data_IF_005965405785
#
_entry.id   IF_005965405785
#
_cell.length_a   1.000
_cell.length_b   1.000
_cell.length_c   1.000
_cell.angle_alpha   90.00
_cell.angle_beta   90.00
_cell.angle_gamma   90.00
#
_symmetry.space_group_name_H-M   'P 1'
#
loop_
_entity.id
_entity.type
_entity.pdbx_description
1 polymer ?
#
# COMPACT_ATOMS: atom_id res chain seq x y z
N UNK A 1 0.77 10.15 -2.83
CA UNK A 1 0.50 9.28 -4.49
C UNK A 1 -0.88 8.64 -4.18
N UNK A 2 -0.96 7.61 -2.95
CA UNK A 2 -2.31 6.59 -2.75
C UNK A 2 -3.37 7.09 -3.42
N UNK A 3 -3.63 8.47 -3.05
CA UNK A 3 -4.95 9.15 -3.35
C UNK A 3 -4.86 9.34 -5.09
N UNK A 4 -4.27 10.11 -5.56
CA UNK A 4 -3.62 10.21 -6.79
C UNK A 4 -3.91 8.67 -7.62
N UNK A 5 -3.59 7.16 -7.21
CA UNK A 5 -3.24 6.22 -7.86
C UNK A 5 -4.65 5.38 -7.55
N UNK A 6 -5.38 5.10 -6.62
CA UNK A 6 -6.61 4.32 -5.97
C UNK A 6 -7.29 5.40 -6.20
N UNK A 7 -7.59 6.65 -6.49
CA UNK A 7 -9.03 7.81 -5.87
C UNK A 7 -9.23 7.84 -4.27
N UNK A 8 -8.96 7.24 -3.48
CA UNK A 8 -9.01 6.63 -2.26
C UNK A 8 -8.00 6.64 -1.00
N UNK A 9 -8.22 5.86 0.29
CA UNK A 9 -7.31 6.07 0.65
C UNK A 9 -6.89 4.61 0.62
N UNK A 10 -5.88 4.02 0.20
CA UNK A 10 -4.83 2.73 -0.50
C UNK A 10 -5.26 1.96 1.11
N UNK A 11 -6.21 1.15 0.90
CA UNK A 11 -6.19 -0.08 2.14
C UNK A 11 -5.48 -1.71 1.66
N UNK A 12 -4.30 -1.39 2.41
CA UNK A 12 -3.40 -2.93 2.13
C UNK A 12 -3.19 -3.54 3.42
N UNK A 13 -3.26 -5.14 2.80
CA UNK A 13 -3.03 -5.88 3.80
C UNK A 13 -0.97 -5.94 3.71
N UNK A 14 -0.16 -5.85 4.73
CA UNK A 14 1.24 -6.04 4.16
C UNK A 14 1.55 -7.84 4.49
N UNK A 15 2.01 -8.46 3.23
CA UNK A 15 2.13 -9.57 2.98
C UNK A 15 3.41 -10.31 3.00
N UNK A 16 3.61 -9.26 3.75
CA UNK A 16 5.91 -9.49 3.65
C UNK A 16 6.89 -9.53 2.56
N UNK A 17 7.76 -10.30 2.67
CA UNK A 17 8.06 -10.34 1.08
C UNK A 17 8.11 -11.97 0.73
N UNK A 18 7.41 -12.47 0.74
CA UNK A 18 6.95 -13.95 0.22
C UNK A 18 6.00 -14.07 -0.04
N UNK A 19 5.99 -13.22 -1.55
CA UNK A 19 4.43 -12.90 -2.57
C UNK A 19 5.02 -13.37 -3.41
N UNK A 20 4.59 -14.28 -4.44
CA UNK A 20 4.28 -14.55 -5.98
C UNK A 20 3.06 -14.57 -6.82
N UNK A 21 3.34 -14.23 -7.91
CA UNK A 21 2.58 -13.72 -9.10
C UNK A 21 2.39 -14.45 -10.18
N UNK A 22 1.75 -15.08 -10.73
CA UNK A 22 1.05 -15.94 -11.56
C UNK A 22 1.12 -15.23 -13.07
N UNK A 23 1.15 -15.40 -14.14
CA UNK A 23 1.05 -14.30 -15.23
C UNK A 23 1.83 -12.96 -14.75
N UNK A 24 3.21 -13.25 -14.64
CA UNK A 24 3.58 -12.26 -14.45
C UNK A 24 4.00 -11.03 -15.79
N UNK A 25 4.27 -11.44 -16.76
CA UNK A 25 3.84 -10.89 -18.20
C UNK A 25 2.54 -10.07 -18.11
N UNK A 26 1.63 -9.91 -17.51
CA UNK A 26 0.73 -9.22 -17.60
C UNK A 26 0.87 -7.95 -16.34
N UNK A 27 1.64 -8.07 -15.77
CA UNK A 27 1.91 -7.00 -14.53
C UNK A 27 3.24 -5.86 -15.51
N UNK A 28 2.59 -4.31 -15.13
CA UNK A 28 3.52 -3.84 -15.03
C UNK A 28 3.92 -3.15 -13.84
N UNK A 29 5.29 -2.45 -13.51
CA UNK A 29 6.05 -2.05 -12.73
C UNK A 29 6.28 -0.63 -12.92
N UNK A 30 5.89 0.52 -11.80
CA UNK A 30 6.06 1.82 -11.79
C UNK A 30 6.75 2.28 -10.66
N UNK A 31 7.89 3.18 -11.00
CA UNK A 31 9.13 3.40 -9.91
C UNK A 31 8.56 4.72 -9.35
N UNK A 32 7.38 4.22 -8.23
CA UNK A 32 6.70 5.50 -7.70
C UNK A 32 7.77 7.18 -6.89
N UNK A 33 8.40 6.21 -6.59
CA UNK A 33 9.53 6.75 -5.73
C UNK A 33 10.83 5.79 -5.70
N UNK A 34 12.17 6.54 -4.97
CA UNK A 34 12.91 6.10 -4.97
C UNK A 34 13.23 4.53 -3.85
N UNK A 35 12.08 4.42 -3.18
CA UNK A 35 11.95 3.21 -2.63
C UNK A 35 10.94 2.34 -2.83
N UNK A 36 9.51 3.10 -3.72
CA UNK A 36 8.59 1.98 -3.66
C UNK A 36 8.31 2.24 -5.15
N UNK A 37 7.79 0.90 -5.11
CA UNK A 37 7.36 0.25 -6.64
C UNK A 37 5.69 0.47 -6.44
N UNK A 38 5.46 0.39 -7.43
CA UNK A 38 3.60 -0.17 -8.04
C UNK A 38 3.39 -0.57 -9.09
N UNK A 39 2.95 -2.07 -8.82
CA UNK A 39 2.34 -3.07 -9.35
C UNK A 39 0.75 -2.90 -10.53
N UNK A 40 0.50 -3.18 -11.17
CA UNK A 40 -0.94 -2.89 -11.94
C UNK A 40 -1.01 -3.43 -12.81
N UNK A 41 -1.76 -4.18 -13.52
CA UNK A 41 -2.62 -5.20 -14.32
C UNK A 41 -2.35 -4.10 -16.06
N UNK A 42 -1.65 -4.64 -16.52
CA UNK A 42 -1.93 -4.09 -18.15
C UNK A 42 -2.97 -3.80 -19.13
N UNK A 43 -3.88 -5.24 -18.70
CA UNK A 43 -4.84 -5.27 -19.75
C UNK A 43 -5.98 -4.57 -18.71
N UNK A 44 -6.44 -4.58 -17.56
CA UNK A 44 -7.69 -3.91 -16.84
C UNK A 44 -7.09 -2.84 -15.98
N UNK A 45 -5.88 -2.06 -16.12
CA UNK A 45 -5.53 -1.40 -14.97
C UNK A 45 -5.14 -1.31 -13.20
N UNK A 46 -5.83 -2.80 -12.79
CA UNK A 46 -6.62 -2.88 -11.79
C UNK A 46 -4.89 -2.73 -11.21
N UNK A 47 -5.38 -1.61 -9.94
CA UNK A 47 -3.94 -2.12 -8.70
C UNK A 47 -3.53 -3.30 -8.14
N UNK A 48 -2.22 -3.89 -7.96
CA UNK A 48 -1.79 -4.99 -7.48
C UNK A 48 -1.10 -4.98 -6.57
N UNK A 49 -0.15 -3.65 -5.93
CA UNK A 49 0.37 -4.02 -5.17
C UNK A 49 1.41 -2.68 -4.89
N UNK A 50 1.71 -2.42 -3.84
CA UNK A 50 2.71 -1.60 -3.21
C UNK A 50 3.91 -2.14 -3.04
N UNK A 51 5.72 -2.16 -3.59
CA UNK A 51 6.37 -2.94 -2.89
C UNK A 51 7.53 -2.22 -2.89
N UNK A 52 8.50 -2.37 -1.44
CA UNK A 52 9.65 -1.47 -1.06
C UNK A 52 10.80 -2.18 -1.97
N UNK A 53 11.40 -1.26 -2.49
CA UNK A 53 12.70 -1.46 -3.48
C UNK A 53 13.92 -2.46 -2.86
N UNK A 54 14.02 -1.97 -1.42
CA UNK A 54 15.44 -2.64 -0.48
C UNK A 54 15.11 -4.04 -0.22
N UNK A 55 14.01 -4.30 0.31
CA UNK A 55 13.72 -5.65 0.98
C UNK A 55 12.29 -6.56 0.56
N UNK A 56 11.88 -6.18 -0.72
CA UNK A 56 10.57 -6.49 -1.71
C UNK A 56 9.55 -7.14 -0.99
N UNK A 57 9.30 -6.07 0.06
CA UNK A 57 7.98 -6.62 1.34
C UNK A 57 6.89 -5.34 0.60
N UNK A 58 5.66 -6.57 0.27
CA UNK A 58 4.77 -6.31 -0.30
C UNK A 58 3.52 -5.79 0.27
N UNK A 59 2.54 -4.66 -0.14
CA UNK A 59 1.23 -4.14 0.60
C UNK A 59 0.34 -4.31 -0.71
N UNK A 60 -0.47 -5.43 -0.25
CA UNK A 60 -1.54 -5.58 -1.29
C UNK A 60 -2.29 -5.35 -1.13
N UNK A 61 -3.43 -4.11 -2.19
CA UNK A 61 -4.77 -3.96 -1.94
C UNK A 61 -5.87 -4.97 -1.39
N UNK A 62 -6.34 -4.67 -0.32
CA UNK A 62 -7.48 -5.67 0.51
C UNK A 62 -8.64 -6.09 -0.36
N UNK A 63 -9.14 -5.62 -1.52
CA UNK A 63 -10.00 -5.84 -2.82
C UNK A 63 -9.78 -6.67 -3.70
N UNK A 64 -8.32 -7.59 -3.65
CA UNK A 64 -7.60 -8.46 -4.31
C UNK A 64 -8.46 -9.53 -3.79
N UNK A 65 -8.57 -9.95 -2.24
CA UNK A 65 -8.73 -11.07 -1.80
C UNK A 65 -10.23 -11.71 -1.15
N UNK A 66 -10.30 -12.77 -1.80
CA UNK A 66 -11.88 -13.02 -2.13
C UNK A 66 -12.55 -13.15 -1.02
N UNK A 67 -11.73 -13.33 0.27
CA UNK A 67 -12.54 -13.53 1.76
C UNK A 67 -11.86 -12.52 2.38
N UNK A 68 -12.11 -11.44 2.77
CA UNK A 68 -11.20 -10.17 4.03
C UNK A 68 -11.63 -10.25 5.02
N UNK A 69 -12.22 -11.92 5.75
CA UNK A 69 -13.38 -11.37 6.72
C UNK A 69 -12.17 -11.28 7.95
N UNK A 70 -10.89 -11.86 7.80
CA UNK A 70 -9.92 -11.95 9.04
C UNK A 70 -9.38 -10.84 9.11
N UNK A 71 -9.27 -9.70 8.12
CA UNK A 71 -8.42 -8.55 8.25
C UNK A 71 -8.73 -7.47 9.13
N UNK A 72 -7.67 -7.28 10.31
CA UNK A 72 -8.09 -6.13 11.27
C UNK A 72 -7.54 -4.89 10.47
N UNK A 73 -8.55 -3.93 10.91
CA UNK A 73 -7.98 -2.80 9.89
C UNK A 73 -6.75 -1.79 11.32
N UNK A 74 -5.64 -2.25 11.46
CA UNK A 74 -5.10 -2.28 12.98
C UNK A 74 -4.41 -0.30 12.61
N UNK A 75 -3.96 -0.24 11.60
CA UNK A 75 -3.20 1.27 11.48
C UNK A 75 -3.37 2.07 10.43
N UNK A 76 -3.60 3.49 10.28
CA UNK A 76 -3.82 4.84 9.47
C UNK A 76 -2.33 5.56 9.63
N UNK A 77 -1.67 5.46 8.65
CA UNK A 77 -0.74 6.36 8.43
C UNK A 77 -0.48 7.56 7.52
N UNK A 78 -0.03 8.41 7.59
CA UNK A 78 0.19 9.89 7.21
C UNK A 78 -1.24 10.43 7.57
N UNK A 79 -1.81 10.50 8.80
CA UNK A 79 -3.32 10.87 9.59
C UNK A 79 -2.94 12.89 8.90
N UNK A 80 -2.10 13.00 9.43
CA UNK A 80 -1.77 14.56 8.99
C UNK A 80 -2.14 15.21 7.95
N UNK A 81 -2.06 14.17 6.94
CA UNK A 81 -2.35 14.19 5.07
C UNK A 81 -3.23 13.84 4.74
N UNK A 82 -4.79 13.67 5.93
CA UNK A 82 -6.10 12.86 5.74
C UNK A 82 -6.91 13.98 5.32
N UNK A 83 -7.45 13.77 4.55
CA UNK A 83 -8.72 15.02 3.35
C UNK A 83 -9.38 14.55 4.37
N UNK A 84 -10.81 15.78 4.42
CA UNK A 84 -11.69 15.65 5.37
C UNK A 84 -12.96 15.29 4.42
N UNK A 85 -12.82 15.23 3.46
CA UNK A 85 -14.04 13.89 3.11
C UNK A 85 -14.30 13.10 3.16
N UNK A 86 -13.01 12.00 4.33
CA UNK A 86 -13.34 10.89 4.92
C UNK A 86 -12.69 10.51 6.04
N UNK A 87 -13.43 10.02 6.45
CA UNK A 87 -13.08 9.46 7.86
C UNK A 87 -13.58 7.79 8.34
N UNK A 88 -12.61 7.05 9.29
CA UNK A 88 -12.69 5.48 9.10
C UNK A 88 -13.34 5.60 10.68
N UNK A 89 -14.34 4.91 11.07
CA UNK A 89 -15.23 4.59 12.63
C UNK A 89 -14.51 3.40 13.20
N UNK A 90 -13.27 2.55 12.40
CA UNK A 90 -12.33 2.04 13.29
C UNK A 90 -11.48 2.57 14.23
N UNK A 91 -11.24 2.31 15.44
CA UNK A 91 -10.15 2.44 16.34
C UNK A 91 -8.95 2.05 15.99
N UNK A 92 -7.79 2.81 15.64
CA UNK A 92 -6.52 2.49 14.88
C UNK A 92 -5.65 2.88 15.51
N UNK A 93 -4.24 2.37 14.82
CA UNK A 93 -2.71 3.33 15.48
C UNK A 93 -2.95 4.13 14.26
N UNK A 94 -2.74 5.87 14.62
CA UNK A 94 -2.81 6.93 13.69
C UNK A 94 -1.15 6.94 14.07
N UNK A 95 -0.59 7.32 12.84
CA UNK A 95 0.54 7.88 12.73
C UNK A 95 0.63 9.23 12.03
N UNK A 96 1.16 10.32 12.25
CA UNK A 96 1.51 11.20 11.12
C UNK A 96 2.58 10.60 10.16
N UNK A 97 2.98 11.78 9.14
CA UNK A 97 3.89 11.16 8.49
C UNK A 97 5.32 11.52 9.50
N UNK A 98 5.50 11.93 10.44
CA UNK A 98 6.99 12.39 11.41
C UNK A 98 7.20 10.83 12.50
N UNK A 99 6.12 10.21 12.67
CA UNK A 99 5.97 9.65 13.75
C UNK A 99 5.97 8.26 12.66
N UNK A 100 5.62 8.03 11.22
CA UNK A 100 6.14 6.79 10.64
C UNK A 100 6.91 6.64 9.82
N UNK A 101 7.50 8.02 9.78
CA UNK A 101 9.21 8.04 9.04
C UNK A 101 10.57 7.52 9.96
N UNK A 102 9.73 7.91 11.31
CA UNK A 102 10.86 8.04 12.87
C UNK A 102 10.77 6.27 13.28
N UNK A 103 9.50 5.74 12.89
CA UNK A 103 9.26 4.58 13.26
C UNK A 103 9.82 3.49 11.95
N UNK A 104 9.72 3.65 10.73
CA UNK A 104 9.92 2.85 9.28
C UNK A 104 11.11 4.22 8.66
N UNK A 105 12.11 4.05 9.13
CA UNK A 105 13.17 5.15 7.96
C UNK A 105 12.79 4.84 6.65
N UNK A 106 12.96 5.87 5.96
CA UNK A 106 13.06 5.65 4.16
C UNK A 106 14.04 5.22 4.49
N UNK A 107 14.69 4.27 3.34
CA UNK A 107 15.80 3.54 3.10
C UNK A 107 16.41 4.98 1.98
N UNK A 108 17.95 5.48 2.95
CA UNK A 108 18.63 6.20 2.35
C UNK A 108 19.12 5.53 1.41
N UNK A 109 18.67 6.50 -0.31
CA UNK A 109 19.48 6.28 -1.76
C UNK A 109 21.36 5.84 -1.18
#
# INVERSE_FOLDING_TARGET
MCRKWGGDPFLVADCGNDVSFENQENINIFSSSQWLERGFCNQCGTHLFCRLTENKQYFIPVGIFEQPKDFIFERQIFIDEKPTYYCFANETENMTEAEFVAKFPRPTA
#
